data_IF_090563447576
#
_entry.id   IF_090563447576
#
_cell.length_a   1.000
_cell.length_b   1.000
_cell.length_c   1.000
_cell.angle_alpha   90.00
_cell.angle_beta   90.00
_cell.angle_gamma   90.00
#
_symmetry.space_group_name_H-M   'P 1'
#
loop_
_entity.id
_entity.type
_entity.pdbx_description
1 polymer ?
#
# COMPACT_ATOMS: atom_id res chain seq x y z
N UNK A 1 -18.28 -19.02 2.54
CA UNK A 1 -17.20 -19.25 2.23
C UNK A 1 -17.06 -18.81 0.62
N UNK A 2 -16.05 -18.25 -0.16
CA UNK A 2 -16.19 -17.84 -1.19
C UNK A 2 -15.38 -19.23 -2.29
N UNK A 3 -15.51 -18.68 -3.71
CA UNK A 3 -14.28 -19.30 -4.52
C UNK A 3 -13.01 -19.56 -4.01
N UNK A 4 -12.51 -20.91 -4.04
CA UNK A 4 -11.05 -21.12 -3.42
C UNK A 4 -11.12 -21.28 -2.02
N UNK A 5 -11.88 -21.26 -1.09
CA UNK A 5 -12.03 -21.52 -0.06
C UNK A 5 -11.73 -20.20 1.13
N UNK A 6 -11.52 -19.02 0.44
CA UNK A 6 -11.83 -17.61 1.14
C UNK A 6 -12.50 -17.39 1.83
N UNK A 7 -12.90 -17.01 3.40
CA UNK A 7 -13.50 -16.30 4.13
C UNK A 7 -13.16 -14.79 4.35
N UNK A 8 -12.24 -13.88 3.20
CA UNK A 8 -12.31 -12.50 4.08
C UNK A 8 -11.36 -12.23 2.53
N UNK A 9 -11.91 -11.19 2.09
CA UNK A 9 -11.12 -10.41 1.05
C UNK A 9 -10.37 -8.98 1.58
N UNK A 10 -9.29 -8.80 0.66
CA UNK A 10 -8.29 -7.59 1.14
C UNK A 10 -8.35 -7.12 -0.23
N UNK A 11 -8.76 -5.68 0.16
CA UNK A 11 -9.15 -5.09 -1.39
C UNK A 11 -7.46 -4.78 -2.37
N UNK A 12 -7.34 -5.30 -3.36
CA UNK A 12 -5.44 -5.09 -3.64
C UNK A 12 -5.51 -3.86 -4.34
N UNK A 13 -5.75 -2.58 -4.83
CA UNK A 13 -5.43 -1.84 -5.43
C UNK A 13 -6.34 -0.46 -4.42
N UNK A 14 -5.50 0.14 -4.70
CA UNK A 14 -6.02 2.07 -4.29
C UNK A 14 -7.43 2.18 -4.89
N UNK A 15 -7.44 2.19 -5.99
CA UNK A 15 -8.97 2.51 -6.72
C UNK A 15 -9.91 1.89 -5.91
N UNK A 16 -9.90 0.45 -5.29
CA UNK A 16 -11.03 0.33 -4.64
C UNK A 16 -11.65 0.97 -3.04
N UNK A 17 -10.51 1.76 -3.03
CA UNK A 17 -11.16 2.37 -1.47
C UNK A 17 -12.47 2.53 -1.27
N UNK A 18 -13.45 2.38 0.09
CA UNK A 18 -14.59 2.84 0.17
C UNK A 18 -15.57 1.38 -0.47
N UNK A 19 -15.31 0.55 -1.04
CA UNK A 19 -16.02 -0.68 -1.73
C UNK A 19 -16.32 -1.56 -0.64
N UNK A 20 -15.30 -1.60 0.26
CA UNK A 20 -15.31 -2.54 1.72
C UNK A 20 -16.62 -2.67 2.09
N UNK A 21 -17.26 -1.93 2.69
CA UNK A 21 -18.96 -2.30 3.38
C UNK A 21 -20.42 -2.41 2.29
N UNK A 22 -19.95 -2.29 0.73
CA UNK A 22 -20.54 -2.86 0.11
C UNK A 22 -20.32 -3.98 -0.73
N UNK A 23 -18.93 -4.17 -0.76
CA UNK A 23 -19.05 -5.91 -1.44
C UNK A 23 -19.15 -6.62 -0.09
N UNK A 24 -18.87 -6.48 1.28
CA UNK A 24 -18.68 -7.47 2.01
C UNK A 24 -20.40 -7.82 2.96
N UNK A 25 -21.58 -6.65 2.22
CA UNK A 25 -23.25 -6.90 2.46
C UNK A 25 -23.53 -7.67 1.16
N UNK A 26 -22.55 -7.69 0.07
CA UNK A 26 -23.05 -8.80 -1.18
C UNK A 26 -22.09 -10.09 -1.08
N UNK A 27 -21.39 -10.28 -0.21
CA UNK A 27 -20.11 -11.23 -0.45
C UNK A 27 -20.80 -12.02 0.77
N UNK A 28 -21.27 -11.69 1.99
CA UNK A 28 -21.35 -12.24 3.77
C UNK A 28 -20.07 -12.27 4.20
N UNK A 29 -18.88 -11.94 3.62
CA UNK A 29 -17.65 -12.20 4.27
C UNK A 29 -17.06 -11.05 4.63
N UNK A 30 -15.62 -10.71 5.23
CA UNK A 30 -15.41 -9.87 5.98
C UNK A 30 -14.65 -9.44 4.72
N UNK A 31 -14.49 -7.48 4.20
CA UNK A 31 -13.48 -7.11 3.39
C UNK A 31 -12.82 -5.85 3.98
N UNK A 32 -11.73 -6.08 3.93
CA UNK A 32 -11.01 -5.13 4.13
C UNK A 32 -10.42 -4.04 3.44
N UNK A 33 -10.38 -2.72 3.33
CA UNK A 33 -9.98 -1.87 2.64
C UNK A 33 -8.78 -1.64 3.23
N UNK A 34 -7.61 -1.85 2.36
CA UNK A 34 -6.62 -1.62 2.15
C UNK A 34 -5.69 -0.20 2.86
N UNK A 35 -6.27 0.16 2.03
CA UNK A 35 -6.05 2.10 2.07
C UNK A 35 -6.74 2.42 3.78
N UNK A 36 -7.70 2.90 4.06
CA UNK A 36 -8.22 2.98 5.61
C UNK A 36 -7.74 1.73 6.26
N UNK A 37 -7.35 1.21 6.50
CA UNK A 37 -6.49 -0.60 7.27
C UNK A 37 -4.95 0.33 7.53
N UNK A 38 -4.69 0.90 6.15
CA UNK A 38 -3.10 1.35 6.51
C UNK A 38 -2.67 2.86 7.62
N UNK A 39 -3.74 3.79 7.24
CA UNK A 39 -4.29 4.89 7.63
C UNK A 39 -4.25 4.79 9.30
N UNK A 40 -5.14 3.92 9.90
CA UNK A 40 -5.06 3.35 10.93
C UNK A 40 -3.84 2.66 11.19
N UNK A 41 -2.71 1.86 10.59
CA UNK A 41 -1.91 1.55 11.48
C UNK A 41 -0.88 2.54 11.44
N UNK A 42 -1.14 3.70 10.44
CA UNK A 42 -0.01 4.14 10.50
C UNK A 42 -0.08 5.66 12.21
N UNK A 43 -1.55 5.55 12.39
CA UNK A 43 -2.17 6.00 13.19
C UNK A 43 -1.86 6.14 14.70
N UNK A 44 -2.08 4.58 14.96
CA UNK A 44 -1.07 3.52 15.61
C UNK A 44 0.41 3.33 15.64
N UNK A 45 0.99 3.72 14.87
CA UNK A 45 2.37 3.78 15.07
C UNK A 45 3.21 4.90 15.45
N UNK A 46 2.07 5.75 15.27
CA UNK A 46 2.57 7.67 16.20
C UNK A 46 1.98 7.62 17.29
N UNK A 47 0.65 7.30 17.32
CA UNK A 47 0.64 7.27 18.93
C UNK A 47 1.71 6.61 20.22
N UNK A 48 2.12 5.48 19.58
CA UNK A 48 2.79 4.77 20.20
C UNK A 48 4.56 5.35 20.50
N UNK A 49 4.71 6.55 19.36
CA UNK A 49 6.18 6.68 18.89
C UNK A 49 7.19 6.24 18.29
N UNK A 50 6.44 5.20 17.62
CA UNK A 50 7.28 4.69 16.61
C UNK A 50 7.79 4.74 15.77
N UNK A 51 9.01 4.45 15.26
CA UNK A 51 9.48 5.07 13.63
C UNK A 51 10.09 3.64 13.04
N UNK A 52 10.21 4.28 11.84
CA UNK A 52 11.12 3.11 11.04
C UNK A 52 12.41 2.68 11.25
N UNK A 53 12.82 1.49 11.77
CA UNK A 53 14.49 1.20 12.69
C UNK A 53 15.32 1.69 10.89
N UNK A 54 16.26 2.56 11.74
CA UNK A 54 17.70 2.81 10.56
C UNK A 54 18.34 1.88 10.81
N UNK A 55 18.58 0.86 11.87
CA UNK A 55 20.09 0.20 12.10
C UNK A 55 19.96 -1.40 11.17
N UNK A 56 19.22 -1.25 10.19
CA UNK A 56 19.27 -3.05 9.61
C UNK A 56 18.81 -2.11 8.08
N UNK A 57 17.95 -2.61 7.27
CA UNK A 57 17.85 -2.97 5.88
C UNK A 57 16.98 -1.52 5.50
N UNK A 58 16.37 -0.80 5.87
CA UNK A 58 16.26 0.98 5.93
C UNK A 58 16.85 1.82 6.75
N UNK A 59 18.37 1.37 7.00
CA UNK A 59 19.20 2.68 7.30
C UNK A 59 19.69 3.98 5.54
N UNK A 60 19.79 4.78 6.40
CA UNK A 60 20.00 5.70 5.20
C UNK A 60 20.35 5.48 4.25
N UNK A 61 20.53 5.92 2.84
CA UNK A 61 21.17 5.23 1.62
C UNK A 61 22.58 6.33 1.34
N UNK A 62 23.41 5.34 1.87
CA UNK A 62 24.94 6.07 1.34
C UNK A 62 25.13 6.50 0.23
N UNK A 63 24.43 6.33 -0.73
CA UNK A 63 24.83 6.60 -2.14
C UNK A 63 23.60 7.65 -2.72
N UNK A 64 23.07 8.70 -3.24
CA UNK A 64 21.90 9.00 -4.06
C UNK A 64 21.94 8.06 -5.17
N UNK A 65 21.13 7.92 -6.19
CA UNK A 65 20.87 7.15 -6.99
C UNK A 65 21.11 8.59 -7.71
N UNK A 66 21.88 8.66 -8.50
CA UNK A 66 22.05 9.89 -9.38
C UNK A 66 22.02 9.06 -10.77
N UNK A 67 20.15 10.14 -11.22
CA UNK A 67 20.38 9.52 -12.63
C UNK A 67 21.66 9.99 -13.72
N UNK A 68 22.10 8.80 -14.45
CA UNK A 68 23.32 8.76 -15.76
C UNK A 68 22.22 8.79 -16.93
N UNK A 69 21.19 9.02 -17.21
CA UNK A 69 20.47 8.68 -18.41
C UNK A 69 20.62 10.34 -18.77
N UNK A 70 19.76 10.08 -20.39
CA UNK A 70 19.35 11.69 -20.87
C UNK A 70 18.62 12.31 -19.97
N UNK A 71 18.92 13.74 -19.86
CA UNK A 71 18.14 14.69 -19.56
C UNK A 71 16.60 14.20 -20.04
N UNK A 72 16.08 14.30 -18.18
CA UNK A 72 14.32 13.71 -18.47
C UNK A 72 13.12 14.23 -19.08
N UNK A 73 13.59 15.00 -19.91
CA UNK A 73 12.75 16.19 -21.52
C UNK A 73 13.08 15.37 -22.65
N UNK A 74 14.22 14.27 -22.63
CA UNK A 74 14.64 13.55 -24.02
C UNK A 74 14.27 12.29 -24.11
N UNK A 75 13.76 11.84 -22.99
CA UNK A 75 13.31 10.42 -23.64
C UNK A 75 12.24 10.65 -24.03
N UNK A 76 12.09 10.88 -25.40
CA UNK A 76 10.34 10.05 -26.26
C UNK A 76 9.63 9.41 -25.59
N UNK A 77 8.82 9.30 -24.84
CA UNK A 77 7.71 8.50 -24.26
C UNK A 77 7.15 7.99 -25.32
N UNK A 78 7.20 6.70 -25.83
CA UNK A 78 6.96 6.12 -26.81
C UNK A 78 5.22 6.35 -27.18
N UNK A 79 5.03 7.09 -27.86
CA UNK A 79 3.39 7.29 -28.43
C UNK A 79 3.74 5.69 -29.77
#
# INVERSE_FOLDING_TARGET
MLADGADVIVLGCAGFAGLDAELERRLGVPVIDGVAAAVRWAEGLVALGKRTSTAGPYAPRDRGKVWSGPPLGALRLFT
#
